data_IF_411405611825
#
_entry.id   IF_411405611825
#
_cell.length_a   1.000
_cell.length_b   1.000
_cell.length_c   1.000
_cell.angle_alpha   90.00
_cell.angle_beta   90.00
_cell.angle_gamma   90.00
#
_symmetry.space_group_name_H-M   'P 1'
#
loop_
_entity.id
_entity.type
_entity.pdbx_description
1 polymer ?
#
# COMPACT_ATOMS: atom_id res chain seq x y z
N UNK A 1 15.86 -2.55 -9.87
CA UNK A 1 14.90 -3.54 -9.97
C UNK A 1 13.72 -3.46 -9.17
N UNK A 2 12.20 -3.89 -9.19
CA UNK A 2 11.20 -3.41 -8.82
C UNK A 2 10.54 -4.72 -8.08
N UNK A 3 9.45 -4.10 -7.68
CA UNK A 3 8.57 -5.16 -6.42
C UNK A 3 7.32 -4.69 -6.74
N UNK A 4 6.14 -5.94 -7.14
CA UNK A 4 4.96 -5.08 -6.83
C UNK A 4 4.22 -6.19 -5.79
N UNK A 5 2.80 -5.73 -4.96
CA UNK A 5 1.58 -5.72 -4.65
C UNK A 5 0.50 -5.72 -4.53
N UNK A 6 -0.82 -5.95 -4.15
CA UNK A 6 -1.91 -5.68 -3.80
C UNK A 6 -2.24 -6.58 -2.61
N UNK A 7 -3.75 -5.37 -2.66
CA UNK A 7 -4.27 -6.34 -1.29
C UNK A 7 -6.19 -5.94 -1.61
N UNK A 8 -6.84 -7.17 -1.92
CA UNK A 8 -8.65 -7.01 -2.36
C UNK A 8 -8.91 -7.78 -1.01
N UNK A 9 -9.73 -6.73 -0.54
CA UNK A 9 -10.89 -7.33 0.64
C UNK A 9 -11.86 -7.44 0.25
N UNK A 10 -12.89 -8.21 -0.67
CA UNK A 10 -13.61 -8.38 -1.49
C UNK A 10 -15.01 -8.64 -0.08
N UNK A 11 -14.80 -9.43 0.43
CA UNK A 11 -15.43 -9.37 2.22
C UNK A 11 -15.41 -8.12 3.05
N UNK A 12 -14.63 -7.65 2.88
CA UNK A 12 -14.88 -6.09 3.98
C UNK A 12 -14.41 -6.87 5.16
N UNK A 13 -13.55 -7.94 5.57
CA UNK A 13 -13.12 -8.90 6.27
C UNK A 13 -12.20 -7.97 7.32
N UNK A 14 -11.12 -6.97 6.74
CA UNK A 14 -10.14 -6.75 7.43
C UNK A 14 -10.58 -5.07 7.48
N UNK A 15 -10.60 -4.94 8.49
CA UNK A 15 -10.29 -3.73 9.47
C UNK A 15 -9.13 -2.80 8.58
N UNK A 16 -9.46 -1.34 8.77
CA UNK A 16 -8.28 -0.44 8.44
C UNK A 16 -6.98 -0.72 9.01
N UNK A 17 -6.62 -0.61 10.17
CA UNK A 17 -5.65 -1.35 10.64
C UNK A 17 -4.78 -2.46 10.48
N UNK A 18 -5.48 -3.16 10.03
CA UNK A 18 -5.03 -4.73 9.37
C UNK A 18 -4.33 -4.69 8.03
N UNK A 19 -5.00 -4.06 7.25
CA UNK A 19 -4.70 -3.56 5.74
C UNK A 19 -3.86 -2.30 6.04
N UNK A 20 -3.85 -1.63 6.91
CA UNK A 20 -2.54 -0.73 6.95
C UNK A 20 -1.07 -1.54 7.37
N UNK A 21 -1.27 -2.59 8.02
CA UNK A 21 -0.44 -3.46 8.59
C UNK A 21 0.47 -4.00 7.11
N UNK A 22 -0.83 -4.86 6.48
CA UNK A 22 -0.18 -5.71 5.67
C UNK A 22 0.52 -5.12 4.47
N UNK A 23 0.13 -3.57 4.30
CA UNK A 23 0.74 -3.07 3.46
C UNK A 23 2.21 -2.34 3.57
N UNK A 24 2.11 -2.01 4.90
CA UNK A 24 3.42 -1.46 5.51
C UNK A 24 4.35 -3.04 5.32
N UNK A 25 3.84 -4.26 5.96
CA UNK A 25 4.96 -5.40 5.91
C UNK A 25 5.57 -5.80 4.49
N UNK A 26 4.57 -5.84 3.44
CA UNK A 26 4.71 -6.20 1.87
C UNK A 26 5.47 -5.52 1.50
N UNK A 27 5.25 -3.45 1.41
CA UNK A 27 6.32 -2.59 0.90
C UNK A 27 7.98 -2.83 1.42
N UNK A 28 7.97 -3.28 2.78
CA UNK A 28 9.08 -2.94 2.83
C UNK A 28 10.17 -4.75 2.68
N UNK A 29 9.21 -5.78 2.77
CA UNK A 29 9.84 -6.61 2.24
C UNK A 29 10.28 -6.80 0.58
N UNK A 30 9.00 -6.09 0.09
CA UNK A 30 9.33 -5.71 -1.50
C UNK A 30 10.70 -4.64 -1.86
N UNK A 31 11.22 -4.04 -0.54
CA UNK A 31 12.87 -3.37 -0.62
C UNK A 31 14.13 -4.24 -1.06
N UNK A 32 13.83 -5.48 -0.87
CA UNK A 32 14.93 -6.71 -0.95
C UNK A 32 14.89 -6.69 -2.78
N UNK A 33 14.30 -6.10 -3.47
CA UNK A 33 13.92 -5.96 -5.18
C UNK A 33 14.41 -4.47 -5.33
N UNK A 34 14.37 -3.51 -4.60
CA UNK A 34 14.78 -2.27 -4.85
C UNK A 34 14.27 -1.01 -3.59
N UNK A 35 15.66 0.18 -3.25
CA UNK A 35 14.94 1.05 -2.55
C UNK A 35 14.61 2.64 -3.07
N UNK A 36 14.93 2.60 -4.41
CA UNK A 36 15.01 4.02 -5.15
C UNK A 36 13.73 4.55 -4.28
N UNK A 37 12.59 4.21 -4.61
CA UNK A 37 11.28 4.64 -4.62
C UNK A 37 9.88 3.52 -4.12
N UNK A 38 9.06 4.10 -3.49
CA UNK A 38 8.08 3.71 -3.16
C UNK A 38 6.53 3.87 -3.71
N UNK A 39 5.55 3.50 -3.98
CA UNK A 39 4.60 4.39 -4.16
C UNK A 39 3.15 2.96 -3.89
N UNK A 40 1.74 4.13 -3.68
CA UNK A 40 0.83 2.83 -3.09
C UNK A 40 -0.50 3.69 -4.47
N UNK A 41 -1.16 2.93 -4.64
CA UNK A 41 -2.06 3.25 -5.38
C UNK A 41 -3.53 2.64 -4.62
N UNK A 42 -4.78 3.31 -4.84
CA UNK A 42 -5.68 3.15 -3.97
C UNK A 42 -7.03 3.45 -4.39
N UNK A 43 -8.35 2.97 -4.79
CA UNK A 43 -9.81 3.65 -4.99
C UNK A 43 -10.25 4.29 -3.46
N UNK A 44 -11.07 5.39 -3.48
CA UNK A 44 -11.81 6.03 -2.99
C UNK A 44 -13.08 6.09 -3.50
N UNK A 45 -14.44 6.94 -3.12
CA UNK A 45 -14.93 7.52 -3.73
C UNK A 45 -15.12 8.53 -4.53
N UNK A 46 -14.09 8.91 -4.34
CA UNK A 46 -13.79 9.93 -5.09
C UNK A 46 -12.96 9.78 -6.09
N UNK A 47 -12.71 8.63 -6.73
CA UNK A 47 -11.68 8.28 -7.46
C UNK A 47 -10.37 7.49 -7.00
N UNK A 48 -9.51 7.06 -7.96
CA UNK A 48 -8.15 6.85 -8.09
C UNK A 48 -7.27 7.74 -7.20
N UNK A 49 -6.67 7.27 -6.15
CA UNK A 49 -5.74 7.86 -5.32
C UNK A 49 -4.22 7.51 -5.60
N UNK A 50 -3.76 8.23 -5.66
CA UNK A 50 -1.78 7.58 -6.27
C UNK A 50 -0.66 8.75 -5.35
N UNK A 51 -0.09 7.39 -4.35
CA UNK A 51 0.92 8.34 -3.61
C UNK A 51 2.86 7.87 -3.93
N UNK A 52 3.59 8.52 -4.63
CA UNK A 52 4.97 7.72 -4.47
C UNK A 52 5.99 9.07 -3.91
N UNK A 53 7.11 8.23 -3.98
CA UNK A 53 8.22 9.47 -2.87
C UNK A 53 9.71 8.64 -3.51
N UNK A 54 10.72 9.28 -3.57
CA UNK A 54 11.53 8.66 -3.87
C UNK A 54 12.42 8.13 -2.35
N UNK A 55 11.88 7.51 -1.69
CA UNK A 55 12.14 6.68 -0.44
C UNK A 55 12.27 5.42 -0.20
N UNK A 56 12.39 4.52 0.56
CA UNK A 56 12.30 3.39 0.70
C UNK A 56 11.04 3.20 1.35
N UNK A 57 10.50 2.39 1.16
CA UNK A 57 8.92 1.97 1.68
C UNK A 57 9.01 2.26 3.30
N UNK A 58 10.39 1.95 4.29
CA UNK A 58 10.17 1.51 5.74
C UNK A 58 10.43 3.15 6.25
N UNK A 59 10.83 3.87 5.51
CA UNK A 59 10.64 5.66 5.15
C UNK A 59 9.37 6.31 5.32
N UNK A 60 8.44 5.70 4.62
CA UNK A 60 7.16 5.77 4.03
C UNK A 60 5.57 5.43 5.38
N UNK A 61 4.65 6.61 5.58
CA UNK A 61 3.75 5.80 5.87
C UNK A 61 2.63 5.44 5.30
N UNK A 62 2.41 4.44 4.72
CA UNK A 62 1.53 4.38 3.48
C UNK A 62 0.25 3.89 4.56
N UNK A 63 -0.89 4.39 4.51
CA UNK A 63 -1.72 4.56 4.79
C UNK A 63 -3.58 4.28 4.02
N UNK A 64 -3.77 3.85 3.99
CA UNK A 64 -5.75 3.85 3.15
C UNK A 64 -6.55 4.08 4.20
N UNK A 65 -7.45 4.94 3.42
CA UNK A 65 -8.96 5.12 4.14
C UNK A 65 -9.73 3.71 4.66
N UNK A 66 -10.54 4.01 5.58
CA UNK A 66 -11.17 2.71 6.28
C UNK A 66 -12.41 2.12 5.08
N UNK A 67 -12.85 2.48 4.44
CA UNK A 67 -13.63 2.03 2.69
C UNK A 67 -13.05 1.96 1.45
N UNK A 68 -11.78 1.57 1.82
CA UNK A 68 -10.93 1.17 0.30
C UNK A 68 -10.51 -0.34 0.72
N UNK A 69 -11.16 -0.60 -0.26
CA UNK A 69 -11.37 -2.15 -0.56
C UNK A 69 -10.71 -2.94 -1.45
N UNK A 70 -9.58 -2.42 -2.36
CA UNK A 70 -8.75 -2.93 -3.45
C UNK A 70 -7.00 -1.53 -3.47
N UNK A 71 -6.27 -1.96 -3.59
CA UNK A 71 -5.07 -1.57 -3.79
C UNK A 71 -3.91 -1.72 -4.66
#
# INVERSE_FOLDING_TARGET
>A
MCCLFGLLDYGHSLTAAQKNHILAVLSTVCEARGTDATGIAYNTDNGLQIYKRPLPAHHLRLRIPKDTNYV
#
